data_IF_376591761356
#
_entry.id   IF_376591761356
#
_cell.length_a   1.000
_cell.length_b   1.000
_cell.length_c   1.000
_cell.angle_alpha   90.00
_cell.angle_beta   90.00
_cell.angle_gamma   90.00
#
_symmetry.space_group_name_H-M   'P 1'
#
loop_
_entity.id
_entity.type
_entity.pdbx_description
1 polymer ?
#
# COMPACT_ATOMS: atom_id res chain seq x y z
N UNK A 1 9.05 15.55 1.56
CA UNK A 1 8.05 16.84 1.17
C UNK A 1 6.57 16.64 2.51
N UNK A 2 6.48 17.52 3.33
CA UNK A 2 5.31 17.75 4.22
C UNK A 2 4.31 18.43 3.62
N UNK A 3 3.12 17.69 3.66
CA UNK A 3 1.62 18.15 3.11
C UNK A 3 0.89 18.99 4.36
N UNK A 4 0.74 20.06 3.69
CA UNK A 4 -0.41 21.25 4.31
C UNK A 4 -1.25 21.09 4.89
N UNK A 5 -1.91 20.76 5.89
CA UNK A 5 -3.28 20.51 6.06
C UNK A 5 -3.99 21.80 7.19
N UNK A 6 -5.05 22.95 7.18
CA UNK A 6 -5.33 23.29 8.20
C UNK A 6 -5.94 22.32 9.09
N UNK A 7 -5.34 23.43 10.84
CA UNK A 7 -5.99 22.40 11.77
C UNK A 7 -7.30 22.58 12.30
N UNK A 8 -8.66 22.55 11.76
CA UNK A 8 -9.63 22.03 11.35
C UNK A 8 -10.23 21.54 10.92
N UNK A 9 -9.39 21.68 10.01
CA UNK A 9 -9.61 19.78 8.62
C UNK A 9 -9.12 19.06 9.11
N UNK A 10 -7.79 18.90 10.14
CA UNK A 10 -6.80 17.68 10.81
C UNK A 10 -7.40 17.51 11.66
N UNK A 11 -8.59 18.27 12.19
CA UNK A 11 -8.91 17.93 14.00
C UNK A 11 -10.36 16.92 13.47
N UNK A 12 -10.92 17.55 12.17
CA UNK A 12 -12.04 17.27 11.86
C UNK A 12 -12.27 16.07 11.02
N UNK A 13 -11.44 15.47 10.41
CA UNK A 13 -11.37 14.10 9.99
C UNK A 13 -11.41 13.29 10.41
N UNK A 14 -12.74 12.24 9.87
CA UNK A 14 -12.80 10.70 10.03
C UNK A 14 -11.03 10.03 9.40
N UNK A 15 -10.91 9.08 10.09
CA UNK A 15 -9.42 7.92 9.76
C UNK A 15 -8.89 8.29 8.24
N UNK A 16 -10.01 7.90 7.44
CA UNK A 16 -9.75 7.63 6.24
C UNK A 16 -9.61 8.99 5.60
N UNK A 17 -10.40 9.98 5.99
CA UNK A 17 -10.13 11.28 5.13
C UNK A 17 -9.11 12.02 5.45
N UNK A 18 -8.81 11.42 7.01
CA UNK A 18 -7.41 11.81 7.09
C UNK A 18 -5.86 11.28 6.56
N UNK A 19 -5.91 9.89 6.54
CA UNK A 19 -5.08 9.26 5.36
C UNK A 19 -5.36 9.61 4.16
N UNK A 20 -6.21 10.08 3.59
CA UNK A 20 -6.30 10.19 2.34
C UNK A 20 -5.32 11.39 1.82
N UNK A 21 -6.27 13.03 2.72
CA UNK A 21 -5.33 13.98 3.33
C UNK A 21 -3.55 13.88 2.84
N UNK A 22 -3.06 13.03 3.77
CA UNK A 22 -2.24 13.43 4.18
C UNK A 22 -1.17 12.80 2.64
N UNK A 23 -1.68 11.99 1.61
CA UNK A 23 -1.15 11.25 1.12
C UNK A 23 -1.70 12.14 -0.28
N UNK A 24 -2.83 12.70 -0.98
CA UNK A 24 -3.88 12.79 -2.13
C UNK A 24 -2.43 14.09 -2.88
N UNK A 25 -2.13 14.77 -1.96
CA UNK A 25 -1.01 16.12 -2.99
C UNK A 25 0.17 15.11 -3.33
N UNK A 26 1.00 13.93 -2.62
CA UNK A 26 1.88 13.08 -3.31
C UNK A 26 1.27 12.16 -4.56
N UNK A 27 0.31 11.91 -4.42
CA UNK A 27 -0.75 10.82 -5.46
C UNK A 27 -0.77 11.62 -6.43
N UNK A 28 -1.46 12.47 -6.59
CA UNK A 28 -1.86 13.89 -7.65
C UNK A 28 -0.29 14.51 -8.31
N UNK A 29 0.89 14.57 -7.53
CA UNK A 29 2.27 15.02 -7.99
C UNK A 29 2.39 14.05 -9.14
N UNK A 30 2.79 12.40 -8.52
CA UNK A 30 3.38 11.45 -9.20
C UNK A 30 2.20 11.07 -10.19
N UNK A 31 1.51 11.11 -10.55
CA UNK A 31 0.00 11.05 -11.51
C UNK A 31 0.70 11.94 -12.85
N UNK A 32 1.08 13.30 -12.56
CA UNK A 32 1.24 14.13 -13.52
C UNK A 32 3.21 14.07 -14.25
N UNK A 33 4.08 13.36 -13.21
CA UNK A 33 5.15 12.91 -13.42
C UNK A 33 5.32 11.57 -14.43
N UNK A 34 6.89 11.67 -15.44
CA UNK A 34 7.39 10.68 -15.85
C UNK A 34 8.05 9.83 -14.71
N UNK A 35 8.45 8.99 -15.26
CA UNK A 35 8.78 7.50 -14.27
C UNK A 35 9.96 8.32 -13.54
N UNK A 36 10.91 9.28 -14.14
CA UNK A 36 12.07 9.51 -13.50
C UNK A 36 11.40 10.68 -12.15
N UNK A 37 10.91 11.46 -12.74
CA UNK A 37 10.29 12.55 -11.75
C UNK A 37 9.63 11.81 -10.81
N UNK A 38 8.63 10.65 -10.83
CA UNK A 38 8.21 9.44 -9.78
C UNK A 38 8.87 9.30 -8.94
N UNK A 39 9.97 8.87 -8.79
CA UNK A 39 10.83 7.94 -7.93
C UNK A 39 11.12 9.15 -7.45
N UNK A 40 11.87 10.30 -7.84
CA UNK A 40 12.53 11.53 -7.04
C UNK A 40 11.35 11.95 -6.30
N UNK A 41 10.19 12.16 -6.58
CA UNK A 41 9.01 12.27 -5.47
C UNK A 41 8.91 11.92 -4.11
N UNK A 42 8.89 10.16 -4.92
CA UNK A 42 8.86 8.94 -3.95
C UNK A 42 10.52 9.04 -2.88
N UNK A 43 11.70 9.49 -3.15
CA UNK A 43 12.74 9.33 -2.72
C UNK A 43 12.36 10.21 -1.30
N UNK A 44 11.89 11.86 -1.77
CA UNK A 44 11.24 12.76 -0.78
C UNK A 44 10.72 12.45 0.58
N UNK A 45 9.99 11.10 0.20
CA UNK A 45 9.15 10.56 1.02
C UNK A 45 10.14 10.31 2.34
N UNK A 46 9.69 10.57 3.37
CA UNK A 46 10.18 10.01 5.01
C UNK A 46 9.36 8.60 4.67
N UNK A 47 10.06 7.61 6.03
CA UNK A 47 9.79 6.49 6.01
C UNK A 47 8.17 6.18 6.45
N UNK A 48 7.77 6.83 7.15
CA UNK A 48 6.09 7.08 7.78
C UNK A 48 5.25 6.86 6.43
N UNK A 49 5.48 8.23 5.56
CA UNK A 49 5.37 8.49 4.44
C UNK A 49 5.24 7.85 3.26
N UNK A 50 6.24 7.46 3.19
CA UNK A 50 6.56 5.80 2.22
C UNK A 50 5.66 4.83 2.66
N UNK A 51 5.53 4.28 4.06
CA UNK A 51 4.64 3.41 4.70
C UNK A 51 3.14 3.38 4.14
N UNK A 52 2.96 4.34 4.24
CA UNK A 52 1.15 5.13 3.93
C UNK A 52 0.81 5.15 2.39
N UNK A 53 1.75 5.66 1.63
CA UNK A 53 1.85 5.55 0.19
C UNK A 53 1.80 4.56 -0.42
N UNK A 54 2.26 3.35 -0.13
CA UNK A 54 2.68 1.82 -0.36
C UNK A 54 1.36 0.95 0.26
N UNK A 55 0.43 1.71 1.41
CA UNK A 55 -0.86 0.75 1.85
C UNK A 55 -1.17 1.64 0.41
N UNK A 56 -2.21 2.61 0.42
CA UNK A 56 -2.73 3.43 -0.07
C UNK A 56 -2.47 2.89 -1.59
N UNK A 57 -1.32 3.04 -2.22
CA UNK A 57 -1.15 2.30 -3.55
C UNK A 57 -2.19 0.80 -3.33
N UNK A 58 -1.39 -0.14 -2.50
CA UNK A 58 -2.31 -1.47 -3.21
C UNK A 58 -3.71 -1.27 -2.65
N UNK A 59 -4.19 -0.24 -1.37
CA UNK A 59 -5.46 -0.55 -1.08
C UNK A 59 -6.84 0.06 -2.03
N UNK A 60 -5.90 1.39 -2.71
CA UNK A 60 -6.91 1.88 -4.06
C UNK A 60 -7.02 1.06 -5.09
N UNK A 61 -5.86 -0.10 -5.41
CA UNK A 61 -5.88 -0.59 -6.76
C UNK A 61 -6.64 -2.31 -6.15
N UNK A 62 -6.34 -2.77 -5.13
CA UNK A 62 -6.97 -4.30 -4.41
C UNK A 62 -8.60 -4.30 -4.68
N UNK A 63 -8.84 -3.63 -5.56
CA UNK A 63 -10.72 -3.94 -5.72
C UNK A 63 -11.26 -4.75 -5.99
N UNK A 64 -10.72 -5.68 -6.74
CA UNK A 64 -11.04 -7.13 -7.09
C UNK A 64 -9.56 -7.97 -6.60
N UNK A 65 -10.48 -9.59 -7.49
CA UNK A 65 -9.03 -10.27 -6.78
C UNK A 65 -8.43 -10.48 -7.63
N UNK A 66 -8.47 -10.41 -9.09
CA UNK A 66 -7.34 -10.05 -10.19
C UNK A 66 -6.34 -8.94 -10.15
N UNK A 67 -7.01 -7.93 -9.49
CA UNK A 67 -6.16 -6.97 -8.82
C UNK A 67 -5.65 -6.50 -7.79
N UNK A 68 -5.87 -7.13 -6.96
CA UNK A 68 -4.91 -7.48 -5.71
C UNK A 68 -4.08 -8.55 -5.81
N UNK A 69 -4.11 -9.76 -7.01
CA UNK A 69 -3.34 -10.16 -7.05
C UNK A 69 -2.81 -9.90 -8.30
N UNK A 70 -2.72 -9.18 -8.95
CA UNK A 70 -1.19 -8.05 -10.12
C UNK A 70 -0.56 -7.72 -9.25
N UNK A 71 -1.44 -6.50 -8.39
CA UNK A 71 -0.71 -5.84 -7.68
C UNK A 71 0.09 -5.84 -6.00
N UNK A 72 0.34 -7.20 -6.12
CA UNK A 72 1.19 -7.96 -5.15
C UNK A 72 1.68 -8.26 -5.63
N UNK A 73 1.95 -9.15 -6.57
CA UNK A 73 2.95 -9.78 -7.85
C UNK A 73 3.42 -8.50 -8.42
N UNK A 74 3.21 -7.28 -8.35
CA UNK A 74 4.13 -6.05 -8.65
C UNK A 74 4.92 -4.93 -7.64
N UNK A 75 3.90 -5.50 -6.59
CA UNK A 75 4.77 -5.33 -5.13
C UNK A 75 6.13 -6.04 -5.34
N UNK A 76 5.88 -7.35 -5.31
CA UNK A 76 7.03 -8.50 -5.03
C UNK A 76 8.02 -7.98 -6.00
N UNK A 77 7.84 -7.73 -6.97
CA UNK A 77 9.19 -7.42 -7.98
C UNK A 77 9.69 -5.90 -7.34
N UNK A 78 9.17 -4.58 -6.92
CA UNK A 78 9.73 -3.95 -6.30
C UNK A 78 10.38 -4.11 -4.91
N UNK A 79 11.34 -4.72 -4.40
CA UNK A 79 11.34 -4.96 -3.43
C UNK A 79 11.27 -4.05 -2.18
N UNK A 80 11.94 -2.44 -2.78
CA UNK A 80 11.57 -1.41 -2.00
C UNK A 80 10.32 -0.80 -1.52
N UNK A 81 9.07 -1.41 -2.43
CA UNK A 81 8.03 -1.12 -1.85
C UNK A 81 7.30 -1.72 -0.90
N UNK A 82 7.34 -3.23 -1.46
CA UNK A 82 6.82 -4.03 -0.62
C UNK A 82 7.35 -4.36 0.58
N UNK A 83 8.60 -4.02 1.13
CA UNK A 83 9.18 -3.70 2.46
C UNK A 83 8.51 -2.40 2.84
N UNK A 84 8.37 -1.17 2.62
CA UNK A 84 8.00 -0.25 2.68
C UNK A 84 6.07 -0.40 3.49
N UNK A 85 5.50 -1.26 2.50
CA UNK A 85 4.56 -1.74 2.83
C UNK A 85 4.00 -2.38 4.14
N UNK A 86 5.36 -3.19 4.19
CA UNK A 86 5.29 -3.67 5.71
C UNK A 86 5.97 -3.02 6.66
N UNK A 87 6.39 -2.43 6.09
CA UNK A 87 7.26 -1.33 7.25
C UNK A 87 6.06 -0.44 8.06
N UNK A 88 5.11 -0.18 7.06
CA UNK A 88 4.43 0.66 7.42
C UNK A 88 2.64 0.20 8.44
N UNK A 89 2.75 -1.07 8.04
CA UNK A 89 1.72 -2.27 9.24
C UNK A 89 2.31 -2.37 10.11
N UNK A 90 3.57 -2.45 10.53
CA UNK A 90 4.58 -2.73 11.30
C UNK A 90 4.62 -1.19 12.13
N UNK A 91 4.86 -0.25 11.88
CA UNK A 91 5.03 1.09 12.52
C UNK A 91 2.99 1.49 12.63
N UNK A 92 2.55 1.10 12.54
CA UNK A 92 0.67 1.36 12.97
C UNK A 92 0.15 0.44 13.33
N UNK A 93 1.42 -0.43 14.27
CA UNK A 93 1.26 -1.29 15.04
C UNK A 93 0.12 -2.91 14.81
N UNK A 94 0.09 -2.72 13.63
CA UNK A 94 -0.99 -3.35 12.70
C UNK A 94 -0.38 -4.94 12.74
N UNK A 95 -0.50 -5.88 13.82
CA UNK A 95 0.19 -7.46 13.51
C UNK A 95 -0.97 -8.17 12.23
N UNK A 96 -1.88 -7.99 12.46
CA UNK A 96 -3.50 -8.50 11.60
C UNK A 96 -2.87 -8.13 10.07
N UNK A 97 -2.41 -7.08 9.82
CA UNK A 97 -2.26 -6.93 7.94
C UNK A 97 -0.94 -7.01 7.60
N UNK A 98 0.05 -6.97 9.27
CA UNK A 98 1.24 -7.61 8.35
C UNK A 98 1.66 -8.98 8.21
N UNK A 99 0.68 -9.53 8.94
CA UNK A 99 0.06 -11.23 8.85
C UNK A 99 0.18 -11.12 7.30
N UNK A 100 -0.61 -10.41 6.31
CA UNK A 100 -1.90 -10.83 5.32
C UNK A 100 -0.32 -10.58 4.41
N UNK A 101 0.29 -9.29 4.66
CA UNK A 101 1.19 -9.15 3.44
C UNK A 101 2.89 -10.82 3.77
N UNK A 102 2.71 -10.89 4.83
CA UNK A 102 3.77 -12.36 5.05
C UNK A 102 3.46 -13.06 4.58
N UNK A 103 2.03 -13.43 4.14
CA UNK A 103 1.34 -14.82 3.83
C UNK A 103 1.35 -14.69 2.18
N UNK A 104 1.43 -13.80 1.74
CA UNK A 104 1.08 -12.83 0.10
C UNK A 104 2.72 -13.25 -0.21
N UNK A 105 3.72 -12.67 0.90
CA UNK A 105 4.95 -13.12 0.31
C UNK A 105 5.68 -14.39 -0.19
N UNK A 106 4.84 -15.19 1.05
CA UNK A 106 5.31 -16.71 1.12
C UNK A 106 4.64 -17.04 0.09
N UNK A 107 3.76 -17.12 -0.49
CA UNK A 107 2.79 -17.90 -1.40
C UNK A 107 3.58 -17.63 -2.78
N UNK A 108 3.62 -15.95 -2.78
CA UNK A 108 3.48 -15.44 -4.50
C UNK A 108 5.01 -15.68 -4.97
N UNK A 109 5.98 -15.22 -4.04
CA UNK A 109 7.68 -15.42 -4.01
C UNK A 109 8.08 -17.02 -4.66
N UNK A 110 7.81 -18.00 -4.67
CA UNK A 110 7.94 -18.99 -5.71
C UNK A 110 7.68 -18.70 -7.08
N UNK A 111 5.95 -18.39 -6.94
CA UNK A 111 5.79 -17.99 -8.66
C UNK A 111 6.25 -17.34 -9.48
N UNK A 112 7.03 -16.31 -8.59
CA UNK A 112 7.89 -14.80 -9.15
C UNK A 112 8.97 -15.77 -9.46
N UNK A 113 9.71 -16.68 -9.10
CA UNK A 113 10.45 -17.36 -9.43
C UNK A 113 10.22 -18.19 -10.50
N UNK A 114 9.42 -18.85 -10.62
CA UNK A 114 8.70 -20.14 -11.63
C UNK A 114 8.16 -19.09 -12.82
N UNK A 115 8.13 -17.57 -12.91
CA UNK A 115 8.01 -16.87 -14.16
C UNK A 115 9.33 -16.84 -14.66
N UNK A 116 10.41 -16.70 -14.20
CA UNK A 116 11.98 -16.45 -14.34
C UNK A 116 12.38 -15.45 -15.43
N UNK A 117 11.99 -14.40 -16.31
CA UNK A 117 12.80 -13.97 -16.75
C UNK A 117 12.63 -12.53 -17.65
N UNK A 118 10.88 -12.22 -17.89
CA UNK A 118 10.52 -10.79 -17.95
C UNK A 118 9.32 -10.79 -17.12
N UNK A 119 9.40 -9.52 -16.10
CA UNK A 119 7.98 -9.13 -15.57
C UNK A 119 6.84 -9.03 -16.33
N UNK A 120 7.18 -8.75 -18.01
CA UNK A 120 5.94 -8.49 -18.71
C UNK A 120 5.12 -9.85 -18.78
N UNK A 121 5.08 -10.68 -18.67
CA UNK A 121 4.36 -11.49 -18.76
C UNK A 121 3.19 -12.20 -17.45
N UNK A 122 3.35 -11.37 -16.25
CA UNK A 122 2.49 -11.31 -15.44
C UNK A 122 0.99 -10.64 -16.07
N UNK A 123 -0.18 -11.42 -15.75
CA UNK A 123 -1.55 -10.69 -16.23
C UNK A 123 -2.45 -10.87 -14.85
N UNK A 124 -2.77 -9.97 -15.01
CA UNK A 124 -4.19 -10.46 -14.16
C UNK A 124 -5.04 -11.46 -14.14
N UNK A 125 -4.50 -12.18 -15.79
CA UNK A 125 -5.40 -13.88 -16.24
C UNK A 125 -4.73 -15.10 -15.83
N UNK A 126 -3.19 -14.89 -14.94
CA UNK A 126 -2.92 -15.92 -14.64
C UNK A 126 -3.34 -16.55 -13.62
N UNK A 127 -3.97 -15.78 -12.69
CA UNK A 127 -4.91 -17.32 -11.60
C UNK A 127 -6.19 -17.80 -11.99
N UNK A 128 -6.39 -17.63 -13.11
CA UNK A 128 -7.28 -18.21 -13.62
C UNK A 128 -6.64 -19.87 -13.73
N UNK A 129 -5.53 -19.95 -14.37
CA UNK A 129 -4.79 -21.47 -14.88
C UNK A 129 -4.18 -22.15 -13.48
N UNK A 130 -4.67 -21.55 -12.55
CA UNK A 130 -4.60 -22.31 -11.28
C UNK A 130 -5.34 -22.26 -10.47
N UNK A 131 -6.31 -23.16 -10.45
CA UNK A 131 -7.50 -23.10 -9.19
C UNK A 131 -7.20 -23.08 -7.80
N UNK A 132 -6.08 -23.81 -7.21
CA UNK A 132 -5.52 -23.58 -5.94
C UNK A 132 -4.81 -22.22 -5.38
N UNK A 133 -4.50 -21.25 -6.50
CA UNK A 133 -3.55 -20.08 -6.34
C UNK A 133 -4.89 -19.11 -6.30
N UNK A 134 -5.77 -19.64 -7.14
CA UNK A 134 -6.98 -18.67 -7.23
C UNK A 134 -7.59 -18.42 -5.43
N UNK A 135 -8.23 -19.59 -5.01
CA UNK A 135 -8.42 -19.92 -3.49
C UNK A 135 -7.78 -19.56 -2.74
N UNK A 136 -6.61 -19.45 -2.87
CA UNK A 136 -6.10 -19.09 -1.62
C UNK A 136 -5.87 -17.94 -1.63
N UNK A 137 -5.65 -16.67 -3.27
CA UNK A 137 -5.41 -15.28 -3.10
C UNK A 137 -7.08 -14.70 -2.91
N UNK A 138 -8.24 -15.33 -3.16
CA UNK A 138 -9.62 -15.07 -2.95
C UNK A 138 -9.74 -14.61 -1.46
N UNK A 139 -9.52 -15.78 -0.76
CA UNK A 139 -8.99 -15.42 0.70
C UNK A 139 -8.38 -14.72 1.26
N UNK A 140 -7.11 -14.64 0.85
CA UNK A 140 -5.69 -13.75 1.15
C UNK A 140 -6.47 -11.91 1.24
N UNK A 141 -7.27 -12.07 -0.12
CA UNK A 141 -8.24 -10.77 -0.36
C UNK A 141 -9.44 -10.26 0.40
N UNK A 142 -10.31 -11.56 0.96
CA UNK A 142 -11.12 -11.38 1.63
C UNK A 142 -10.52 -10.79 2.73
N UNK A 143 -9.64 -11.60 3.74
CA UNK A 143 -8.25 -11.29 4.81
C UNK A 143 -8.37 -9.74 4.82
N UNK A 144 -7.69 -9.41 4.11
CA UNK A 144 -6.99 -7.87 3.50
C UNK A 144 -7.86 -6.73 3.24
N UNK A 145 -9.05 -7.07 2.92
CA UNK A 145 -10.37 -5.85 3.15
C UNK A 145 -10.79 -5.63 4.22
N UNK A 146 -11.07 -7.06 5.39
CA UNK A 146 -11.64 -6.74 6.37
C UNK A 146 -10.90 -6.42 7.33
N UNK A 147 -9.62 -6.52 7.35
CA UNK A 147 -8.64 -5.80 8.31
C UNK A 147 -8.19 -4.33 7.32
N UNK A 148 -8.64 -3.87 6.19
CA UNK A 148 -8.10 -2.62 6.13
C UNK A 148 -8.94 -1.65 6.53
N UNK A 149 -9.62 -1.49 7.20
CA UNK A 149 -10.87 -0.57 7.52
C UNK A 149 -9.91 -0.21 9.21
N UNK A 150 -9.92 -1.44 9.61
CA UNK A 150 -9.03 -1.32 10.82
C UNK A 150 -7.15 -0.63 11.00
N UNK A 151 -6.80 -0.95 9.87
CA UNK A 151 -5.56 -0.47 9.44
C UNK A 151 -5.43 0.83 9.48
N UNK A 152 -6.57 1.63 8.50
CA UNK A 152 -7.56 3.13 8.08
C UNK A 152 -7.08 3.59 9.46
N UNK A 153 -8.07 2.89 10.48
CA UNK A 153 -7.54 3.72 11.55
C UNK A 153 -6.87 3.88 13.16
N UNK A 154 -5.84 2.41 12.52
CA UNK A 154 -4.50 2.31 13.01
C UNK A 154 -3.32 3.75 12.38
N UNK A 155 -3.32 4.29 11.29
CA UNK A 155 -2.67 5.75 10.75
C UNK A 155 -3.25 6.26 10.93
N UNK A 156 -4.85 6.63 11.30
CA UNK A 156 -5.62 7.89 11.58
C UNK A 156 -4.98 8.06 12.99
N UNK A 157 -4.90 7.38 13.65
CA UNK A 157 -4.78 7.08 15.34
C UNK A 157 -3.01 7.54 14.74
N UNK A 158 -2.10 7.37 14.36
CA UNK A 158 -0.83 7.60 14.45
C UNK A 158 -0.59 8.74 13.77
N UNK A 159 -1.00 9.18 12.53
CA UNK A 159 -1.04 10.69 11.77
C UNK A 159 -1.58 11.49 13.35
N UNK A 160 -2.25 11.37 13.85
CA UNK A 160 -2.87 12.38 15.17
C UNK A 160 -2.14 12.50 16.58
N UNK A 161 -1.58 11.28 16.29
CA UNK A 161 -0.17 11.50 17.73
C UNK A 161 0.97 11.77 17.43
N UNK A 162 1.63 11.66 15.69
CA UNK A 162 2.77 12.33 15.32
C UNK A 162 2.91 13.03 14.04
N UNK A 163 2.01 13.84 14.17
CA UNK A 163 1.77 14.82 12.81
C UNK A 163 2.30 15.37 11.95
N UNK A 164 3.45 15.50 12.60
CA UNK A 164 5.06 16.03 12.09
C UNK A 164 5.92 14.79 11.23
N UNK A 165 5.49 13.32 11.34
CA UNK A 165 5.71 12.46 10.66
C UNK A 165 5.24 12.69 9.20
N UNK A 166 4.15 13.20 9.28
CA UNK A 166 3.39 13.05 7.85
C UNK A 166 2.77 13.85 7.00
N UNK A 167 2.51 15.40 7.64
CA UNK A 167 2.19 16.58 7.34
C UNK A 167 2.38 17.84 8.63
N UNK A 168 2.69 19.34 7.49
CA UNK A 168 2.62 20.48 8.28
C UNK A 168 0.99 20.87 8.68
N UNK A 169 0.57 20.36 10.12
CA UNK A 169 -0.64 21.70 10.47
C UNK A 169 -0.42 22.82 10.72
N UNK A 170 -1.05 23.65 9.95
CA UNK A 170 -1.16 25.03 9.93
C UNK A 170 -2.65 25.70 10.70
#
# INVERSE_FOLDING_TARGET
MRVKIQREAFEGANDRDLVCSCIEPVVQQVLQQDQKERLQTYHKLNVAQKGLFSFQFLYDHAQSVEEFYYYTMYGLTHPELWEELKGGASMAEDDAMLYVYLSIEKILTPKLQEIAGEWKCVSKQDIWGDHQLRITIEGLHYMYHDIATETLGRYGSRIRKNPKEFVEVM
#
